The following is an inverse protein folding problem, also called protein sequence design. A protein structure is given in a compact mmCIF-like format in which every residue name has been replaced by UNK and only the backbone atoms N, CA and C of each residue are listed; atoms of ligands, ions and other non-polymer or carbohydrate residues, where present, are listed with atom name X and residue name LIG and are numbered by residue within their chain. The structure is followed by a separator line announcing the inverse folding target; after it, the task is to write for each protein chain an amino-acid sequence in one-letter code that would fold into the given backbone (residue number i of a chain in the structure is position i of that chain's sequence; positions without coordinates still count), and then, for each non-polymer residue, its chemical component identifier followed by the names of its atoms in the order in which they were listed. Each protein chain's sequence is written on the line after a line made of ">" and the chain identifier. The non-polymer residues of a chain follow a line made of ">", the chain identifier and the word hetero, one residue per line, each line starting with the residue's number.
data_IF_363015675849
#
_entry.id   IF_363015675849
#
_cell.length_a   1.000
_cell.length_b   1.000
_cell.length_c   1.000
_cell.angle_alpha   90.00
_cell.angle_beta   90.00
_cell.angle_gamma   90.00
#
_symmetry.space_group_name_H-M   'P 1'
#
loop_
_entity.id
_entity.type
_entity.pdbx_description
1 polymer ?
#
# COMPACT_ATOMS: atom_id res chain seq x y z
N UNK A 1 -6.18 9.54 -17.74
CA UNK A 1 -5.27 9.33 -16.61
C UNK A 1 -5.76 10.56 -15.61
N UNK A 2 -6.86 10.34 -15.37
CA UNK A 2 -7.27 11.71 -14.17
C UNK A 2 -7.56 11.42 -12.83
N UNK A 3 -7.38 9.75 -12.39
CA UNK A 3 -8.13 9.46 -11.18
C UNK A 3 -6.85 7.94 -11.05
N UNK A 4 -5.13 8.41 -11.51
CA UNK A 4 -4.56 7.43 -11.51
C UNK A 4 -3.40 8.13 -10.95
N UNK A 5 -3.16 8.07 -9.86
CA UNK A 5 -1.34 8.37 -9.20
C UNK A 5 -0.81 7.18 -9.43
N UNK A 6 0.56 7.60 -10.29
CA UNK A 6 1.66 6.29 -10.26
C UNK A 6 2.75 6.80 -8.93
N UNK A 7 3.36 5.88 -8.19
CA UNK A 7 4.38 5.80 -7.25
C UNK A 7 5.30 4.85 -6.84
N UNK A 8 6.58 5.18 -7.05
CA UNK A 8 7.48 4.09 -7.12
C UNK A 8 8.42 3.66 -5.69
N UNK A 9 7.96 3.25 -4.90
CA UNK A 9 8.76 2.62 -4.12
C UNK A 9 8.16 0.94 -3.50
N UNK A 10 9.09 0.30 -2.85
CA UNK A 10 8.44 -1.17 -2.11
C UNK A 10 7.46 -0.40 -0.97
N UNK A 11 6.48 -1.44 -0.89
CA UNK A 11 5.03 -1.60 0.29
C UNK A 11 6.54 -2.23 0.85
N UNK A 12 6.60 -1.84 2.05
CA UNK A 12 6.74 -2.72 3.77
C UNK A 12 5.43 -3.28 4.87
N UNK A 13 4.51 -2.71 4.40
CA UNK A 13 2.81 -3.32 4.87
C UNK A 13 1.75 -2.54 5.18
N UNK A 14 0.69 -3.03 5.61
CA UNK A 14 -0.30 -2.56 5.35
C UNK A 14 -0.64 -1.46 7.04
N UNK A 15 -1.42 -0.62 6.67
CA UNK A 15 -1.91 0.19 7.87
C UNK A 15 -3.14 -0.56 8.58
N UNK A 16 -3.24 -1.36 9.89
CA UNK A 16 -4.34 -1.98 10.13
C UNK A 16 -4.61 -1.45 11.34
N UNK A 17 -6.18 -1.44 11.17
CA UNK A 17 -7.10 -0.96 12.67
C UNK A 17 -7.67 -1.96 13.04
N UNK A 18 -7.21 -2.34 13.79
CA UNK A 18 -8.32 -3.98 14.27
C UNK A 18 -7.76 -5.10 13.08
N UNK A 19 -8.99 -4.81 12.63
CA UNK A 19 -9.08 -6.14 10.90
C UNK A 19 -9.45 -5.42 9.48
N UNK A 20 -9.51 -3.84 9.76
CA UNK A 20 -9.75 -3.08 8.57
C UNK A 20 -8.20 -2.52 8.27
N UNK A 21 -8.41 -2.60 7.19
CA UNK A 21 -7.32 -2.03 6.54
C UNK A 21 -7.32 -0.75 6.19
N UNK A 22 -6.51 0.35 6.56
CA UNK A 22 -6.35 1.92 6.47
C UNK A 22 -5.68 2.74 5.27
N UNK A 23 -5.01 1.84 4.85
CA UNK A 23 -3.54 1.87 3.52
C UNK A 23 -2.65 1.29 3.79
N UNK A 24 -1.47 1.90 3.61
CA UNK A 24 -0.25 1.15 3.49
C UNK A 24 0.91 2.41 3.52
N UNK A 25 2.17 1.63 4.09
CA UNK A 25 3.76 2.05 4.72
C UNK A 25 4.51 1.66 3.32
N UNK A 26 5.36 2.74 2.64
CA UNK A 26 6.31 2.45 1.69
C UNK A 26 7.54 2.21 2.61
N UNK A 27 8.57 1.52 1.99
CA UNK A 27 10.40 1.32 2.82
C UNK A 27 11.09 2.82 2.65
N UNK A 28 10.37 4.00 1.70
CA UNK A 28 11.20 5.03 1.93
C UNK A 28 10.68 6.03 3.08
N UNK A 29 9.46 5.42 4.26
CA UNK A 29 8.95 6.15 5.23
C UNK A 29 7.37 6.91 5.22
N UNK A 30 7.33 6.95 3.72
CA UNK A 30 5.63 7.47 3.50
C UNK A 30 4.26 6.64 3.67
N UNK A 31 3.75 7.33 3.89
CA UNK A 31 2.30 6.71 4.57
C UNK A 31 1.31 7.04 4.01
N UNK A 32 0.48 6.47 2.91
CA UNK A 32 -0.32 6.45 2.37
C UNK A 32 -1.98 6.05 2.67
N UNK A 33 -3.03 6.50 3.03
CA UNK A 33 -4.36 6.22 3.37
C UNK A 33 -5.10 5.82 2.51
N UNK A 34 -5.83 4.72 2.43
CA UNK A 34 -6.43 3.95 1.57
C UNK A 34 -8.33 3.23 2.06
N UNK A 35 -8.78 3.05 1.83
CA UNK A 35 -9.88 2.18 2.10
C UNK A 35 -10.41 1.35 1.92
N UNK A 36 -9.54 1.02 0.56
CA UNK A 36 -9.23 -0.73 0.31
C UNK A 36 -7.74 -0.69 0.08
N UNK A 37 -6.83 -1.98 -0.14
CA UNK A 37 -5.65 -1.69 -0.84
C UNK A 37 -6.02 -3.01 -1.52
N UNK A 38 -5.47 -3.23 -2.79
CA UNK A 38 -4.66 -4.47 -3.28
C UNK A 38 -3.81 -4.93 -3.36
N UNK A 39 -3.32 -6.12 -3.04
CA UNK A 39 -2.47 -6.66 -3.04
C UNK A 39 -2.06 -7.78 -4.11
N UNK A 40 -0.72 -7.29 -5.33
CA UNK A 40 -0.46 -8.01 -6.48
C UNK A 40 0.77 -7.92 -6.47
N UNK A 41 0.90 -8.33 -5.18
CA UNK A 41 2.57 -8.65 -5.04
C UNK A 41 3.32 -9.95 -6.33
N UNK A 42 2.57 -10.87 -6.71
CA UNK A 42 3.10 -12.08 -7.61
C UNK A 42 3.97 -13.05 -6.94
N UNK A 43 4.90 -12.97 -7.58
CA UNK A 43 6.22 -13.90 -7.05
C UNK A 43 7.19 -13.27 -6.29
N UNK A 44 6.82 -11.88 -6.44
CA UNK A 44 8.20 -11.50 -5.29
C UNK A 44 7.66 -11.09 -3.72
N UNK A 45 6.99 -11.59 -3.51
CA UNK A 45 6.91 -11.70 -1.85
C UNK A 45 6.83 -13.20 -1.57
N UNK A 46 8.30 -12.75 -0.42
CA UNK A 46 8.79 -13.80 0.20
C UNK A 46 9.16 -13.83 1.98
#
# INVERSE_FOLDING_TARGET
>A
MEFLDLYQDLVSGLLMEGHEVRGLRTRGGITFEAPCVVVTTGTFLR
#
